data_IF_499171024183
#
_entry.id   IF_499171024183
#
_cell.length_a   1.000
_cell.length_b   1.000
_cell.length_c   1.000
_cell.angle_alpha   90.00
_cell.angle_beta   90.00
_cell.angle_gamma   90.00
#
_symmetry.space_group_name_H-M   'P 1'
#
loop_
_entity.id
_entity.type
_entity.pdbx_description
1 polymer ?
#
# COMPACT_ATOMS: atom_id res chain seq x y z
N UNK A 1 -35.28 8.35 18.18
CA UNK A 1 -34.05 9.28 17.81
C UNK A 1 -34.44 10.40 16.61
N UNK A 2 -34.16 11.17 17.16
CA UNK A 2 -33.94 12.26 16.16
C UNK A 2 -32.79 12.72 15.25
N UNK A 3 -31.84 12.82 14.46
CA UNK A 3 -30.51 13.02 13.66
C UNK A 3 -30.36 14.73 14.75
N UNK A 4 -29.00 15.39 15.11
CA UNK A 4 -29.14 16.49 15.18
C UNK A 4 -28.24 17.02 14.34
N UNK A 5 -27.84 16.92 13.49
CA UNK A 5 -27.26 16.92 11.96
C UNK A 5 -27.80 16.00 10.58
N UNK A 6 -28.02 16.97 9.43
CA UNK A 6 -28.53 15.91 7.79
C UNK A 6 -27.73 16.30 7.42
N UNK A 7 -26.71 15.02 6.85
CA UNK A 7 -25.80 14.93 5.25
C UNK A 7 -26.62 14.90 4.13
N UNK A 8 -26.67 15.53 3.42
CA UNK A 8 -28.03 14.87 2.36
C UNK A 8 -26.83 15.18 1.12
N UNK A 9 -26.37 13.92 0.87
CA UNK A 9 -26.13 13.28 -0.70
C UNK A 9 -26.83 14.06 -1.98
N UNK A 10 -25.63 14.74 -2.93
CA UNK A 10 -26.64 15.27 -3.96
C UNK A 10 -25.66 15.41 -5.05
N UNK A 11 -25.51 15.63 -6.52
CA UNK A 11 -24.89 15.51 -7.61
C UNK A 11 -25.08 17.01 -7.95
N UNK A 12 -25.97 17.52 -7.42
CA UNK A 12 -25.96 19.28 -7.40
C UNK A 12 -26.39 19.88 -6.21
N UNK A 13 -26.23 21.00 -6.42
CA UNK A 13 -26.80 22.45 -4.87
C UNK A 13 -28.33 22.12 -4.75
N UNK A 14 -28.19 22.07 -3.65
CA UNK A 14 -30.10 21.91 -3.09
C UNK A 14 -30.80 23.19 -2.69
N UNK A 15 -31.55 23.22 -3.75
CA UNK A 15 -32.30 24.72 -3.74
C UNK A 15 -32.53 24.89 -1.99
N UNK A 16 -32.38 26.08 -1.84
CA UNK A 16 -32.99 26.38 -0.38
C UNK A 16 -34.34 25.95 0.30
N UNK A 17 -35.37 26.30 -0.56
CA UNK A 17 -36.94 25.94 -0.90
C UNK A 17 -36.56 24.61 -0.11
N UNK A 18 -36.07 23.49 -1.05
CA UNK A 18 -35.59 22.15 -0.42
C UNK A 18 -35.10 21.54 1.22
N UNK A 19 -33.82 22.73 1.39
CA UNK A 19 -33.12 22.57 2.19
C UNK A 19 -34.26 23.01 3.75
N UNK A 20 -35.18 23.70 3.29
CA UNK A 20 -35.73 24.10 4.55
C UNK A 20 -36.91 23.06 4.28
N UNK A 21 -37.54 22.62 3.67
CA UNK A 21 -38.38 20.79 3.89
C UNK A 21 -37.53 20.11 4.25
N UNK A 22 -36.34 20.00 3.58
CA UNK A 22 -35.68 18.55 5.04
C UNK A 22 -35.61 19.08 6.58
N UNK A 23 -34.94 20.34 6.65
CA UNK A 23 -35.18 20.58 7.47
C UNK A 23 -36.49 20.45 8.88
N UNK A 24 -37.43 21.15 8.36
CA UNK A 24 -39.10 21.02 8.94
C UNK A 24 -38.38 19.10 9.04
N UNK A 25 -39.25 18.41 7.87
CA UNK A 25 -40.09 17.38 8.18
C UNK A 25 -38.59 16.13 8.99
N UNK A 26 -37.16 16.75 9.12
CA UNK A 26 -36.28 16.02 9.94
C UNK A 26 -36.26 16.64 11.13
N UNK A 27 -36.70 17.84 11.85
CA UNK A 27 -36.45 18.29 12.71
C UNK A 27 -35.24 18.63 13.04
N UNK A 28 -34.84 18.97 12.10
CA UNK A 28 -33.45 19.86 12.44
C UNK A 28 -33.34 21.38 12.18
N UNK A 29 -32.00 21.80 12.78
CA UNK A 29 -31.96 23.51 12.11
C UNK A 29 -31.83 23.42 10.66
N UNK A 30 -31.86 24.47 9.80
CA UNK A 30 -31.87 24.86 8.65
C UNK A 30 -30.26 24.81 8.48
N UNK A 31 -29.60 25.04 9.23
CA UNK A 31 -27.84 25.25 9.33
C UNK A 31 -27.30 23.73 9.35
N UNK A 32 -28.17 23.15 10.22
CA UNK A 32 -27.70 21.35 10.42
C UNK A 32 -27.87 20.86 9.14
N UNK A 33 -28.97 21.31 8.10
CA UNK A 33 -28.92 20.43 6.80
C UNK A 33 -27.66 20.51 5.70
N UNK A 34 -26.64 19.85 6.37
CA UNK A 34 -25.24 20.18 5.21
C UNK A 34 -25.27 19.11 3.81
N UNK A 35 -25.48 19.90 2.76
CA UNK A 35 -25.26 19.63 1.47
C UNK A 35 -23.65 18.71 1.48
N UNK A 36 -23.74 17.75 0.56
CA UNK A 36 -22.56 16.46 0.54
C UNK A 36 -22.73 16.31 -1.06
N UNK A 37 -22.49 17.77 -1.48
CA UNK A 37 -22.22 17.09 -2.80
C UNK A 37 -21.42 16.33 -3.41
N UNK A 38 -21.07 16.39 -5.07
CA UNK A 38 -20.16 15.07 -5.06
C UNK A 38 -18.94 16.53 -5.69
N UNK A 39 -17.62 15.68 -5.10
CA UNK A 39 -16.30 16.36 -5.45
C UNK A 39 -15.46 15.78 -6.59
N UNK A 40 -14.38 16.85 -7.05
CA UNK A 40 -13.84 15.64 -8.33
C UNK A 40 -12.69 14.99 -7.58
N UNK A 41 -12.34 14.79 -6.11
CA UNK A 41 -11.69 13.93 -5.59
C UNK A 41 -11.96 13.72 -3.52
N UNK A 42 -11.48 12.52 -3.54
CA UNK A 42 -12.63 12.50 -2.14
C UNK A 42 -11.43 13.14 -0.91
N UNK A 43 -10.20 13.70 -1.09
CA UNK A 43 -9.49 14.32 -0.51
C UNK A 43 -9.81 15.90 -0.31
N UNK A 44 -11.27 16.38 -1.20
CA UNK A 44 -11.46 17.92 -0.92
C UNK A 44 -12.89 17.51 -0.18
N UNK A 45 -13.56 16.42 0.26
CA UNK A 45 -14.76 16.42 0.86
C UNK A 45 -14.45 17.15 2.29
N UNK A 46 -13.09 16.82 3.08
CA UNK A 46 -12.96 17.68 4.41
C UNK A 46 -13.30 19.12 4.35
N UNK A 47 -13.02 19.49 3.33
CA UNK A 47 -12.73 21.35 2.74
C UNK A 47 -14.38 21.68 2.75
N UNK A 48 -14.70 20.97 1.76
CA UNK A 48 -16.31 20.67 0.80
C UNK A 48 -17.30 20.80 2.41
N UNK A 49 -17.10 20.12 3.01
CA UNK A 49 -18.02 20.08 4.91
C UNK A 49 -17.45 20.92 5.43
N UNK A 50 -16.44 21.85 5.70
CA UNK A 50 -16.30 22.92 6.76
C UNK A 50 -16.55 23.96 5.85
N UNK A 51 -16.65 24.14 4.63
CA UNK A 51 -17.55 25.19 3.54
C UNK A 51 -19.08 25.41 4.18
N UNK A 52 -19.41 24.12 4.42
CA UNK A 52 -20.42 23.88 4.67
C UNK A 52 -20.95 23.78 5.82
N UNK A 53 -20.30 24.31 7.02
CA UNK A 53 -20.54 24.62 8.80
C UNK A 53 -20.85 22.90 9.11
N UNK A 54 -20.55 21.81 8.61
CA UNK A 54 -20.40 20.86 8.72
C UNK A 54 -19.80 20.63 10.84
N UNK A 55 -18.46 21.19 10.86
CA UNK A 55 -17.72 21.20 12.09
C UNK A 55 -18.22 22.00 13.24
N UNK A 56 -18.74 23.12 12.70
CA UNK A 56 -19.49 23.97 13.55
C UNK A 56 -20.49 23.96 13.84
N UNK A 57 -20.98 22.78 13.36
CA UNK A 57 -22.89 22.70 13.86
C UNK A 57 -22.55 20.69 14.90
N UNK A 58 -21.54 20.45 14.27
CA UNK A 58 -21.25 19.14 15.25
C UNK A 58 -20.63 19.99 16.71
N UNK A 59 -19.78 20.75 16.50
CA UNK A 59 -19.51 21.46 18.20
C UNK A 59 -20.07 22.31 18.91
N UNK A 60 -21.35 22.60 17.95
CA UNK A 60 -22.64 23.50 18.50
C UNK A 60 -23.11 22.09 19.23
N UNK A 61 -23.38 21.39 18.52
CA UNK A 61 -24.16 19.97 19.33
C UNK A 61 -23.79 19.39 20.59
N UNK A 62 -22.45 20.00 20.40
CA UNK A 62 -21.29 19.06 21.60
C UNK A 62 -21.57 20.72 22.83
N UNK A 63 -22.44 21.61 22.67
CA UNK A 63 -22.39 23.18 23.41
C UNK A 63 -20.74 23.73 23.41
N UNK A 64 -19.87 23.13 22.27
CA UNK A 64 -18.50 23.82 22.04
C UNK A 64 -18.56 25.37 21.33
N UNK A 65 -19.15 26.05 21.86
CA UNK A 65 -19.30 27.75 21.25
C UNK A 65 -18.32 28.57 21.64
N UNK A 66 -18.01 29.83 21.25
CA UNK A 66 -17.59 29.72 19.62
C UNK A 66 -16.94 28.28 18.86
N UNK A 67 -17.35 27.65 18.12
CA UNK A 67 -16.36 26.70 17.40
C UNK A 67 -14.91 27.48 16.99
N UNK A 68 -13.91 26.54 17.24
CA UNK A 68 -12.51 27.07 17.24
C UNK A 68 -12.05 26.65 15.60
N UNK A 69 -11.79 27.70 14.89
CA UNK A 69 -11.17 27.44 13.50
C UNK A 69 -10.36 26.67 13.08
N UNK A 70 -10.65 25.31 12.63
CA UNK A 70 -9.85 24.56 11.92
C UNK A 70 -8.80 24.86 11.20
N UNK A 71 -7.47 23.72 11.28
CA UNK A 71 -6.36 24.12 11.24
C UNK A 71 -6.17 23.05 9.27
N UNK A 72 -6.71 24.06 8.69
CA UNK A 72 -6.60 22.95 7.18
C UNK A 72 -5.31 23.62 6.17
N UNK A 73 -4.85 23.96 6.98
CA UNK A 73 -3.63 24.45 5.37
C UNK A 73 -2.92 23.46 5.37
N UNK A 74 -1.79 22.57 6.08
CA UNK A 74 -2.23 21.13 4.96
C UNK A 74 -2.51 20.35 4.26
N UNK A 75 -3.82 20.33 4.98
CA UNK A 75 -4.84 19.51 3.87
C UNK A 75 -4.84 20.21 2.78
N UNK A 76 -5.34 21.67 2.53
CA UNK A 76 -5.32 22.32 1.72
C UNK A 76 -4.10 21.93 0.35
N UNK A 77 -2.49 22.08 1.01
CA UNK A 77 -1.89 21.79 0.55
C UNK A 77 -1.72 20.80 -0.64
N UNK A 78 -1.99 19.20 0.25
CA UNK A 78 -1.69 18.12 -0.07
C UNK A 78 -3.50 18.37 -1.47
N UNK A 79 -4.02 18.67 -1.31
CA UNK A 79 -5.17 19.17 -2.46
C UNK A 79 -4.97 19.92 -3.38
N UNK A 80 -4.09 20.76 -3.00
CA UNK A 80 -3.45 21.59 -4.28
C UNK A 80 -2.47 20.43 -4.69
N UNK A 81 -1.58 19.67 -4.11
CA UNK A 81 -0.55 18.88 -4.86
C UNK A 81 -1.33 18.04 -6.08
N UNK A 82 -2.62 17.56 -5.44
CA UNK A 82 -3.22 16.47 -5.99
C UNK A 82 -3.96 17.37 -7.49
N UNK A 83 -4.23 18.81 -7.29
CA UNK A 83 -4.96 19.27 -8.81
C UNK A 83 -3.57 20.14 -9.64
N UNK A 84 -2.51 20.11 -8.88
CA UNK A 84 -1.22 20.58 -10.01
C UNK A 84 0.27 19.54 -9.70
N UNK A 85 0.16 18.58 -10.51
CA UNK A 85 1.05 17.55 -10.38
C UNK A 85 2.20 17.97 -11.56
N UNK A 86 3.72 18.21 -11.20
CA UNK A 86 4.88 18.59 -11.87
C UNK A 86 5.11 17.51 -13.12
N UNK A 87 4.44 16.56 -12.71
CA UNK A 87 5.32 15.40 -13.86
C UNK A 87 3.88 14.16 -13.76
N UNK A 88 4.52 13.12 -14.58
CA UNK A 88 3.72 11.68 -14.11
C UNK A 88 4.76 10.80 -14.38
N UNK A 89 4.82 9.48 -13.47
CA UNK A 89 5.22 8.31 -13.56
C UNK A 89 4.46 7.26 -13.82
N UNK A 90 5.06 6.53 -14.42
CA UNK A 90 4.29 4.78 -14.65
C UNK A 90 5.11 3.99 -13.57
N UNK A 91 3.86 3.42 -13.09
CA UNK A 91 4.62 2.24 -12.21
C UNK A 91 4.19 0.95 -12.70
N UNK A 92 4.41 -0.32 -12.84
CA UNK A 92 3.95 -1.50 -13.64
C UNK A 92 3.88 -2.42 -12.13
N UNK A 93 2.35 -2.78 -11.79
CA UNK A 93 1.97 -4.04 -10.72
C UNK A 93 2.23 -5.06 -11.70
N UNK A 94 3.02 -5.87 -11.14
CA UNK A 94 3.19 -7.18 -11.70
C UNK A 94 2.43 -8.15 -10.44
N UNK A 95 1.96 -8.66 -11.15
CA UNK A 95 0.83 -9.49 -9.53
C UNK A 95 0.27 -10.35 -10.46
N UNK A 96 -0.97 -10.78 -9.39
CA UNK A 96 -2.09 -12.06 -9.86
C UNK A 96 -3.37 -11.62 -9.36
N UNK A 97 -4.42 -11.84 -10.32
CA UNK A 97 -5.71 -11.12 -10.29
C UNK A 97 -5.61 -9.64 -10.43
N UNK A 98 -4.54 -9.35 -11.73
CA UNK A 98 -5.03 -7.67 -11.25
C UNK A 98 -6.02 -7.14 -12.05
N UNK A 99 -7.26 -7.59 -12.66
CA UNK A 99 -8.12 -7.39 -12.92
C UNK A 99 -9.23 -7.17 -11.54
N UNK A 100 -9.07 -7.35 -10.50
CA UNK A 100 -9.63 -7.57 -9.29
C UNK A 100 -9.00 -5.97 -8.38
N UNK A 101 -8.98 -5.48 -8.69
CA UNK A 101 -8.19 -4.16 -8.36
C UNK A 101 -8.74 -3.47 -6.78
N UNK A 102 -10.20 -3.79 -6.47
CA UNK A 102 -10.24 -3.42 -4.80
C UNK A 102 -9.58 -4.46 -4.00
N UNK A 103 -9.12 -5.94 -4.54
CA UNK A 103 -8.14 -6.34 -3.14
C UNK A 103 -6.58 -5.52 -2.92
N UNK A 104 -6.60 -4.84 -4.01
CA UNK A 104 -5.54 -3.98 -4.18
C UNK A 104 -5.58 -2.65 -3.93
N UNK A 105 -6.65 -1.87 -3.07
CA UNK A 105 -7.54 -0.73 -2.71
C UNK A 105 -6.15 0.11 -2.05
N UNK A 106 -5.58 -0.50 -0.70
CA UNK A 106 -5.23 -0.22 -0.31
C UNK A 106 -3.06 0.41 -0.92
N UNK A 107 -2.89 -0.48 -1.73
CA UNK A 107 -1.67 -0.40 -2.55
C UNK A 107 -1.69 1.23 -3.61
N UNK A 108 -2.80 0.61 -4.20
CA UNK A 108 -3.43 2.08 -5.05
C UNK A 108 -2.94 3.59 -4.13
N UNK A 109 -3.82 3.42 -3.44
CA UNK A 109 -3.84 4.40 -2.67
C UNK A 109 -2.36 5.09 -1.71
N UNK A 110 -1.54 3.62 -1.30
CA UNK A 110 -0.57 4.39 -1.15
C UNK A 110 0.56 4.88 -1.90
N UNK A 111 0.82 4.26 -3.32
CA UNK A 111 1.15 5.07 -4.35
C UNK A 111 1.00 5.98 -4.74
N UNK A 112 -0.51 6.58 -4.84
CA UNK A 112 -0.78 7.99 -4.79
C UNK A 112 -0.15 8.72 -4.11
N UNK A 113 -0.45 8.00 -2.51
CA UNK A 113 -0.04 9.53 -1.80
C UNK A 113 1.89 9.52 -1.69
N UNK A 114 2.13 8.72 -2.13
CA UNK A 114 3.69 8.64 -2.58
C UNK A 114 3.91 9.88 -3.34
N UNK A 115 2.84 9.43 -5.06
CA UNK A 115 2.89 10.67 -5.92
C UNK A 115 2.37 12.27 -5.64
N UNK A 116 1.26 12.32 -4.25
CA UNK A 116 1.07 13.49 -3.95
C UNK A 116 2.40 14.19 -3.23
N UNK A 117 3.22 13.26 -2.33
CA UNK A 117 4.36 13.60 -1.16
C UNK A 117 5.30 14.36 -2.49
N UNK A 118 6.01 13.54 -3.49
CA UNK A 118 6.60 13.99 -4.75
C UNK A 118 5.84 14.60 -5.68
N UNK A 119 4.90 14.89 -5.81
CA UNK A 119 4.30 16.17 -6.86
C UNK A 119 4.21 15.71 -8.38
N UNK A 120 3.81 14.59 -8.13
CA UNK A 120 3.74 13.52 -9.33
C UNK A 120 2.08 12.66 -9.16
N UNK A 121 1.33 12.59 -10.50
CA UNK A 121 0.76 11.66 -10.60
C UNK A 121 1.09 10.61 -11.55
N UNK A 122 0.99 9.67 -10.39
CA UNK A 122 0.93 8.57 -10.55
C UNK A 122 0.31 7.44 -11.36
N UNK A 123 0.45 6.72 -12.55
CA UNK A 123 -0.25 5.72 -13.41
C UNK A 123 0.30 4.57 -13.41
N UNK A 124 -0.67 3.43 -12.97
CA UNK A 124 -0.43 1.92 -12.35
C UNK A 124 -0.80 1.29 -13.76
N UNK A 125 0.16 0.51 -14.11
CA UNK A 125 0.09 -0.18 -15.41
C UNK A 125 -0.06 -1.42 -14.81
N UNK A 126 -1.12 -2.91 -14.49
CA UNK A 126 -1.39 -3.97 -14.42
C UNK A 126 -1.15 -4.81 -15.31
N UNK A 127 -0.10 -5.69 -14.65
CA UNK A 127 0.48 -6.52 -15.47
C UNK A 127 0.18 -8.28 -14.76
N UNK A 128 -0.56 -9.55 -15.36
CA UNK A 128 -0.43 -10.86 -15.09
C UNK A 128 1.11 -11.03 -14.90
N UNK A 129 1.23 -11.62 -13.98
CA UNK A 129 2.67 -12.17 -13.49
C UNK A 129 2.82 -13.30 -15.03
N UNK A 130 2.17 -14.13 -14.75
CA UNK A 130 2.33 -15.38 -15.84
C UNK A 130 2.54 -15.07 -17.18
N UNK A 131 2.14 -13.72 -17.27
CA UNK A 131 2.51 -13.18 -18.73
C UNK A 131 4.08 -13.62 -19.33
N UNK A 132 5.16 -13.19 -18.77
CA UNK A 132 6.10 -13.45 -18.47
C UNK A 132 6.84 -15.18 -18.11
N UNK A 133 6.18 -15.47 -18.22
CA UNK A 133 6.77 -16.97 -17.87
C UNK A 133 6.63 -17.55 -19.86
N UNK A 134 6.13 -16.76 -20.40
CA UNK A 134 5.80 -16.96 -21.56
C UNK A 134 5.84 -16.33 -22.92
N UNK A 135 6.35 -14.66 -22.27
CA UNK A 135 6.77 -13.83 -23.32
C UNK A 135 7.86 -12.47 -22.39
N UNK A 136 8.45 -12.31 -23.44
CA UNK A 136 9.74 -10.88 -23.06
C UNK A 136 9.19 -10.03 -22.27
N UNK A 137 9.44 -9.92 -20.75
CA UNK A 137 8.59 -8.65 -19.93
C UNK A 137 9.52 -7.21 -20.76
N UNK A 138 9.98 -6.90 -21.68
CA UNK A 138 10.68 -5.92 -22.38
C UNK A 138 9.71 -5.19 -22.83
N UNK A 139 8.81 -5.76 -23.99
CA UNK A 139 7.62 -4.88 -24.41
C UNK A 139 6.54 -4.42 -23.75
N UNK A 140 6.49 -4.81 -22.14
CA UNK A 140 5.93 -4.59 -21.05
C UNK A 140 6.16 -3.61 -20.53
N UNK A 141 7.62 -3.44 -19.88
CA UNK A 141 8.01 -2.90 -18.63
C UNK A 141 9.27 -1.82 -19.18
N UNK A 142 9.65 -1.22 -20.72
CA UNK A 142 10.57 -0.69 -21.35
C UNK A 142 10.17 0.71 -21.07
N UNK A 143 9.25 0.97 -20.69
CA UNK A 143 8.54 2.54 -20.61
C UNK A 143 8.29 2.65 -19.10
N UNK A 144 8.22 1.68 -17.93
CA UNK A 144 7.94 2.07 -16.89
C UNK A 144 8.58 2.65 -16.27
N UNK A 145 8.85 3.95 -14.88
CA UNK A 145 9.57 4.52 -14.32
C UNK A 145 9.65 3.74 -13.08
N UNK A 146 9.06 2.42 -12.29
CA UNK A 146 9.17 1.64 -11.66
C UNK A 146 8.30 0.54 -11.61
N UNK A 147 9.23 -0.58 -10.84
CA UNK A 147 8.07 -2.04 -11.02
C UNK A 147 7.84 -1.91 -9.63
N UNK A 148 6.67 -2.92 -9.30
CA UNK A 148 6.03 -2.85 -7.88
C UNK A 148 5.68 -4.33 -8.03
N UNK A 149 6.21 -5.40 -7.25
CA UNK A 149 5.72 -6.46 -7.15
C UNK A 149 5.37 -6.51 -5.60
N UNK A 150 3.59 -7.02 -5.74
CA UNK A 150 2.75 -7.22 -4.47
C UNK A 150 2.98 -8.41 -3.88
N UNK A 151 2.67 -8.60 -2.46
CA UNK A 151 2.42 -9.74 -1.72
C UNK A 151 1.22 -10.45 -2.42
N UNK A 152 1.40 -12.10 -2.08
CA UNK A 152 0.78 -13.04 -2.54
C UNK A 152 1.38 -14.37 -1.67
N UNK A 153 0.92 -15.52 -2.89
CA UNK A 153 1.80 -16.57 -2.30
C UNK A 153 1.33 -17.83 -3.45
N UNK A 154 2.08 -18.95 -3.25
CA UNK A 154 1.78 -20.42 -4.18
C UNK A 154 2.55 -19.68 -5.61
N UNK A 155 3.05 -20.64 -6.37
CA UNK A 155 4.42 -21.08 -7.28
C UNK A 155 2.99 -20.69 -8.52
N UNK A 156 2.28 -20.36 -9.44
CA UNK A 156 2.18 -19.95 -10.16
C UNK A 156 1.95 -18.27 -10.05
N UNK A 157 2.90 -18.01 -11.35
CA UNK A 157 3.19 -16.47 -11.49
C UNK A 157 4.54 -16.21 -10.79
N UNK A 158 5.41 -17.49 -9.79
CA UNK A 158 6.05 -17.08 -9.21
C UNK A 158 7.47 -16.76 -9.99
N UNK A 159 7.69 -17.57 -10.78
CA UNK A 159 8.75 -17.42 -12.23
C UNK A 159 8.92 -15.64 -12.81
N UNK A 160 7.35 -15.68 -12.99
CA UNK A 160 7.47 -14.07 -13.81
C UNK A 160 7.51 -13.11 -13.33
N UNK A 161 7.33 -13.63 -11.61
CA UNK A 161 7.68 -11.72 -10.96
C UNK A 161 9.13 -12.19 -10.48
N UNK A 162 9.76 -13.10 -10.46
CA UNK A 162 11.03 -13.23 -10.75
C UNK A 162 11.81 -12.62 -12.33
N UNK A 163 11.28 -12.81 -13.12
CA UNK A 163 11.74 -12.12 -14.58
C UNK A 163 11.54 -10.54 -14.52
N UNK A 164 10.20 -10.37 -13.42
CA UNK A 164 10.29 -8.72 -13.48
C UNK A 164 11.41 -8.12 -12.84
N UNK A 165 11.76 -8.99 -11.58
CA UNK A 165 12.98 -8.53 -11.23
C UNK A 165 14.52 -8.58 -11.91
N UNK A 166 14.40 -9.53 -12.39
CA UNK A 166 15.84 -9.29 -13.38
C UNK A 166 15.66 -8.75 -13.98
N UNK A 167 14.39 -8.42 -14.87
CA UNK A 167 14.19 -7.07 -15.70
C UNK A 167 14.41 -5.60 -14.97
N UNK A 168 14.26 -5.39 -13.92
CA UNK A 168 14.29 -4.16 -13.03
C UNK A 168 16.13 -4.16 -12.69
N UNK A 169 16.31 -5.05 -12.40
CA UNK A 169 17.93 -5.21 -11.66
C UNK A 169 18.85 -5.18 -13.32
N UNK A 170 18.76 -5.92 -14.63
CA UNK A 170 19.46 -5.56 -15.60
C UNK A 170 18.88 -4.02 -16.44
N UNK A 171 18.20 -3.88 -16.33
CA UNK A 171 17.38 -1.86 -17.24
C UNK A 171 17.98 -1.11 -15.99
N UNK A 172 18.10 -1.08 -14.78
CA UNK A 172 18.34 -0.73 -13.78
C UNK A 172 17.20 0.46 -13.44
N UNK A 173 15.90 -0.36 -13.14
CA UNK A 173 14.62 0.37 -13.55
C UNK A 173 14.10 -0.15 -11.97
N UNK A 174 13.77 1.11 -11.30
CA UNK A 174 13.44 1.33 -9.48
C UNK A 174 12.44 -0.23 -9.23
N UNK A 175 12.59 -0.95 -8.41
CA UNK A 175 12.00 -2.43 -8.40
C UNK A 175 11.57 -1.91 -6.74
N UNK A 176 10.28 -2.45 -6.11
CA UNK A 176 10.05 -2.37 -4.96
C UNK A 176 9.36 -3.90 -4.80
N UNK A 177 9.39 -4.70 -4.15
CA UNK A 177 8.74 -5.86 -3.69
C UNK A 177 8.46 -6.00 -2.10
N UNK A 178 7.13 -6.52 -2.08
CA UNK A 178 6.36 -6.56 -0.80
C UNK A 178 5.97 -7.56 -0.39
N UNK A 179 6.39 -8.21 0.48
CA UNK A 179 6.32 -9.71 1.15
C UNK A 179 6.95 -10.91 0.14
N UNK A 180 6.14 -11.22 -0.75
CA UNK A 180 6.10 -12.34 -1.70
C UNK A 180 6.98 -11.72 -2.68
N UNK A 181 6.56 -10.67 -3.18
CA UNK A 181 7.51 -9.90 -4.05
C UNK A 181 8.91 -9.91 -3.87
N UNK A 182 9.28 -9.01 -2.40
CA UNK A 182 10.58 -8.88 -1.90
C UNK A 182 10.96 -10.66 -2.22
N UNK A 183 10.90 -11.71 -1.32
CA UNK A 183 11.04 -12.96 -1.68
C UNK A 183 11.29 -13.54 -2.98
N UNK A 184 10.73 -12.63 -3.97
CA UNK A 184 10.88 -13.39 -5.49
C UNK A 184 12.03 -12.62 -6.04
N UNK A 185 12.42 -11.55 -5.83
CA UNK A 185 13.88 -10.56 -6.03
C UNK A 185 14.48 -11.29 -5.36
N UNK A 186 15.12 -11.77 -3.82
CA UNK A 186 15.89 -12.46 -3.12
C UNK A 186 16.11 -13.99 -3.88
N UNK A 187 15.39 -14.47 -4.46
CA UNK A 187 15.28 -15.43 -5.42
C UNK A 187 15.91 -15.22 -7.03
N UNK A 188 15.50 -14.02 -6.95
CA UNK A 188 16.30 -14.01 -8.28
C UNK A 188 17.66 -13.21 -8.35
N UNK A 189 18.09 -12.85 -7.14
CA UNK A 189 19.46 -12.16 -7.01
C UNK A 189 20.42 -13.36 -6.22
N UNK A 190 19.79 -14.54 -5.67
CA UNK A 190 20.31 -15.76 -5.57
C UNK A 190 20.88 -16.76 -6.95
N UNK A 191 20.09 -16.65 -7.72
CA UNK A 191 19.91 -17.24 -8.84
C UNK A 191 21.33 -16.57 -9.65
N UNK A 192 21.27 -15.74 -10.10
CA UNK A 192 21.67 -14.64 -11.26
C UNK A 192 23.02 -13.91 -10.81
N UNK A 193 23.24 -13.78 -9.14
CA UNK A 193 24.28 -12.74 -8.92
C UNK A 193 25.30 -14.17 -7.70
N UNK A 194 24.55 -14.22 -7.00
CA UNK A 194 25.54 -15.21 -5.83
C UNK A 194 25.42 -16.92 -6.26
N UNK A 195 24.98 -16.90 -7.75
CA UNK A 195 25.18 -18.69 -8.18
C UNK A 195 24.73 -19.59 -7.90
N UNK A 196 23.48 -19.18 -7.12
CA UNK A 196 22.92 -20.68 -6.67
C UNK A 196 21.71 -20.73 -7.59
N UNK A 197 21.89 -21.06 -9.02
CA UNK A 197 20.73 -21.92 -9.84
C UNK A 197 19.39 -22.38 -9.53
N UNK A 198 19.56 -23.63 -8.40
CA UNK A 198 18.65 -23.90 -8.07
C UNK A 198 17.87 -23.10 -6.79
N UNK A 199 18.23 -22.07 -6.32
CA UNK A 199 17.40 -20.98 -5.55
C UNK A 199 15.94 -21.13 -5.46
N UNK A 200 14.99 -21.61 -4.77
CA UNK A 200 13.50 -21.52 -4.65
C UNK A 200 12.97 -21.39 -3.41
N UNK A 201 11.84 -21.17 -3.31
CA UNK A 201 11.41 -21.31 -2.00
C UNK A 201 10.61 -22.68 -1.70
N UNK A 202 10.40 -23.21 -0.49
CA UNK A 202 9.80 -23.91 -0.06
C UNK A 202 8.22 -24.25 0.26
N UNK A 203 7.76 -23.04 -0.61
CA UNK A 203 6.25 -22.37 -0.65
C UNK A 203 5.92 -23.45 -1.77
N UNK A 204 7.20 -23.64 -2.77
CA UNK A 204 6.91 -24.50 -4.16
C UNK A 204 6.68 -25.86 -4.15
N UNK A 205 7.43 -25.98 -2.98
CA UNK A 205 7.81 -27.82 -2.48
C UNK A 205 9.02 -27.99 -1.93
N UNK A 206 9.75 -29.07 -1.73
CA UNK A 206 11.17 -29.61 -1.44
C UNK A 206 11.67 -29.22 -2.74
N UNK A 207 12.99 -28.41 -2.51
CA UNK A 207 14.61 -27.76 -2.81
C UNK A 207 15.59 -27.86 -2.09
N UNK A 208 16.73 -27.96 -3.36
CA UNK A 208 17.98 -28.45 -2.76
C UNK A 208 18.25 -27.11 -1.52
N UNK A 209 18.58 -25.62 -2.72
CA UNK A 209 18.65 -24.28 -2.11
C UNK A 209 17.32 -23.67 -1.77
N UNK A 210 16.65 -23.84 -0.08
CA UNK A 210 15.86 -23.11 0.34
C UNK A 210 15.93 -21.60 0.39
N UNK A 211 16.74 -20.68 -0.30
CA UNK A 211 16.65 -19.24 -0.02
C UNK A 211 15.53 -18.70 0.69
N UNK A 212 14.63 -19.14 0.28
CA UNK A 212 12.97 -18.47 0.92
C UNK A 212 12.24 -19.93 2.10
N UNK A 213 12.46 -20.18 3.00
CA UNK A 213 12.11 -21.01 3.79
C UNK A 213 10.77 -20.89 4.81
N UNK A 214 9.99 -21.45 4.92
CA UNK A 214 9.08 -21.84 6.00
C UNK A 214 9.76 -21.43 7.46
N UNK A 215 9.02 -20.41 8.22
CA UNK A 215 9.82 -19.89 9.26
C UNK A 215 9.83 -20.49 10.21
N UNK A 216 10.87 -21.53 10.92
CA UNK A 216 10.80 -22.22 11.98
C UNK A 216 10.90 -22.25 13.54
N UNK A 217 11.41 -20.90 13.44
CA UNK A 217 11.74 -20.25 14.78
C UNK A 217 11.13 -18.70 14.99
N UNK A 218 10.70 -17.98 15.89
CA UNK A 218 10.68 -16.95 15.83
C UNK A 218 10.12 -16.41 17.18
N UNK A 219 10.00 -15.24 17.86
CA UNK A 219 10.49 -14.81 19.19
C UNK A 219 8.76 -14.21 18.88
N UNK A 220 7.82 -14.15 19.62
CA UNK A 220 6.57 -13.79 20.24
C UNK A 220 6.67 -12.91 21.54
N UNK A 221 6.04 -11.87 21.38
CA UNK A 221 7.02 -11.14 22.90
C UNK A 221 8.41 -11.48 23.08
N UNK A 222 8.44 -12.34 24.65
CA UNK A 222 9.57 -12.36 24.98
C UNK A 222 9.64 -13.71 24.90
N UNK A 223 8.98 -15.10 24.50
CA UNK A 223 9.04 -15.96 24.31
C UNK A 223 9.39 -16.55 22.60
N UNK A 224 10.77 -17.04 22.63
CA UNK A 224 10.91 -18.34 21.39
C UNK A 224 10.35 -19.75 21.21
N UNK A 225 9.28 -18.97 20.22
CA UNK A 225 8.71 -19.98 19.54
C UNK A 225 9.62 -20.75 18.32
N UNK A 226 9.53 -22.13 18.66
CA UNK A 226 9.88 -23.04 17.87
C UNK A 226 8.73 -24.24 17.13
N UNK A 227 9.20 -24.36 15.83
CA UNK A 227 7.95 -24.99 14.49
C UNK A 227 8.49 -26.64 14.36
N UNK A 228 7.75 -27.16 14.47
CA UNK A 228 8.62 -28.37 13.79
C UNK A 228 7.60 -28.18 11.69
N UNK A 229 8.71 -28.80 11.45
CA UNK A 229 8.10 -28.70 9.20
C UNK A 229 6.82 -29.56 9.46
N UNK A 230 6.35 -30.75 10.34
CA UNK A 230 5.46 -31.91 9.97
C UNK A 230 3.89 -31.27 11.10
N UNK A 231 4.10 -30.22 11.67
CA UNK A 231 2.94 -29.52 12.36
C UNK A 231 2.16 -28.77 11.79
N UNK A 232 0.90 -29.13 12.49
CA UNK A 232 -0.26 -27.98 12.23
C UNK A 232 0.12 -26.74 11.87
N UNK A 233 -0.36 -25.63 10.17
CA UNK A 233 -0.09 -24.57 9.60
C UNK A 233 -0.42 -23.84 9.91
N UNK A 234 -1.99 -23.88 11.27
CA UNK A 234 -2.66 -23.24 11.96
C UNK A 234 -1.76 -22.36 12.65
N UNK A 235 -2.06 -20.72 12.64
CA UNK A 235 -1.44 -19.85 13.60
C UNK A 235 -0.32 -19.53 13.75
N UNK A 236 0.67 -19.91 12.27
CA UNK A 236 1.73 -19.96 11.99
C UNK A 236 2.33 -19.29 11.72
N UNK A 237 1.77 -17.76 11.39
CA UNK A 237 2.14 -16.54 10.62
C UNK A 237 3.11 -15.65 11.23
N UNK A 238 4.03 -15.10 11.06
CA UNK A 238 4.64 -14.01 11.44
C UNK A 238 3.33 -12.66 11.36
N UNK A 239 2.65 -11.98 12.33
CA UNK A 239 1.61 -11.32 12.07
C UNK A 239 2.02 -10.26 13.19
N UNK A 240 1.52 -8.88 12.64
CA UNK A 240 1.19 -7.90 13.82
C UNK A 240 2.99 -6.93 13.71
N UNK A 241 2.64 -6.07 14.18
CA UNK A 241 4.30 -4.88 14.44
C UNK A 241 5.67 -5.69 14.96
N UNK A 242 6.83 -5.79 14.14
CA UNK A 242 7.75 -5.91 14.55
C UNK A 242 8.83 -5.24 14.24
N UNK A 243 9.97 -5.05 15.40
CA UNK A 243 11.04 -3.59 15.30
C UNK A 243 12.14 -4.63 14.14
N UNK A 244 12.88 -3.83 13.21
CA UNK A 244 13.88 -3.94 12.43
C UNK A 244 14.64 -2.28 12.56
N UNK A 245 16.33 -3.08 12.71
CA UNK A 245 17.35 -2.01 12.77
C UNK A 245 17.44 -1.72 11.10
N UNK A 246 17.23 -0.50 10.45
CA UNK A 246 18.00 -0.76 9.27
C UNK A 246 19.39 -0.37 9.92
N UNK A 247 20.60 -0.52 8.22
CA UNK A 247 21.86 -0.45 8.43
C UNK A 247 21.92 1.40 7.65
N UNK A 248 22.24 1.96 8.65
CA UNK A 248 23.23 3.21 8.47
C UNK A 248 23.18 3.67 7.10
N UNK A 249 23.34 5.10 6.70
CA UNK A 249 23.66 5.09 5.87
C UNK A 249 23.36 4.20 4.02
N UNK A 250 22.34 3.87 4.14
CA UNK A 250 21.12 3.39 3.01
C UNK A 250 20.46 4.20 2.64
N UNK A 251 19.73 4.14 1.49
CA UNK A 251 18.71 4.94 0.59
C UNK A 251 17.48 4.55 1.39
N UNK A 252 17.47 3.07 1.90
CA UNK A 252 16.07 2.71 2.75
C UNK A 252 15.98 3.30 4.25
N UNK A 253 17.05 3.84 4.81
CA UNK A 253 17.24 4.13 6.57
C UNK A 253 17.47 5.61 5.96
N UNK A 254 17.55 6.51 4.77
CA UNK A 254 17.16 7.66 4.61
C UNK A 254 15.90 8.15 4.56
N UNK A 255 15.21 7.23 3.27
CA UNK A 255 13.69 7.36 2.73
C UNK A 255 12.96 7.39 4.39
N UNK A 256 12.76 6.53 5.40
CA UNK A 256 12.47 6.65 6.62
C UNK A 256 12.46 7.56 7.42
N UNK A 257 14.12 8.17 7.05
CA UNK A 257 14.69 9.20 8.57
C UNK A 257 14.78 8.65 9.79
N UNK A 258 15.02 7.26 9.83
CA UNK A 258 15.64 6.89 10.92
C UNK A 258 15.82 5.40 10.81
N UNK A 259 16.73 4.83 11.55
CA UNK A 259 17.73 3.46 11.34
C UNK A 259 16.29 2.30 12.38
N UNK A 260 15.89 3.30 13.23
CA UNK A 260 15.10 2.11 14.34
C UNK A 260 13.55 2.37 13.50
N UNK A 261 13.27 1.05 13.07
CA UNK A 261 11.68 0.86 12.17
C UNK A 261 10.65 -0.10 12.89
N UNK A 262 9.16 0.36 12.69
CA UNK A 262 8.49 -1.19 13.40
C UNK A 262 7.81 -1.18 12.60
N UNK A 263 7.59 -2.26 11.31
CA UNK A 263 6.78 -2.24 10.42
C UNK A 263 5.83 -3.89 10.76
N UNK A 264 4.52 -3.79 10.10
CA UNK A 264 3.41 -4.72 9.99
C UNK A 264 3.42 -5.65 9.46
N UNK A 265 3.97 -6.82 9.76
CA UNK A 265 4.42 -8.37 9.08
C UNK A 265 3.02 -8.97 8.60
N UNK A 266 2.92 -9.77 7.82
CA UNK A 266 1.75 -10.98 7.80
C UNK A 266 2.59 -12.03 6.64
N UNK A 267 3.08 -12.60 7.41
CA UNK A 267 3.50 -13.94 6.16
C UNK A 267 4.29 -15.55 7.05
N UNK A 268 3.98 -16.21 6.24
CA UNK A 268 4.70 -17.63 6.97
C UNK A 268 5.80 -17.79 6.27
N UNK A 269 6.80 -17.69 5.15
CA UNK A 269 7.51 -17.75 4.62
C UNK A 269 9.02 -16.49 4.64
N UNK A 270 9.98 -16.86 4.77
CA UNK A 270 10.84 -15.87 5.04
C UNK A 270 12.15 -16.23 4.68
N UNK A 271 13.40 -14.67 4.10
CA UNK A 271 14.22 -15.44 3.70
C UNK A 271 14.91 -16.27 4.21
N UNK A 272 15.78 -17.20 4.26
CA UNK A 272 16.54 -18.24 4.92
C UNK A 272 17.83 -17.04 5.68
N UNK A 273 18.16 -17.23 6.67
CA UNK A 273 19.41 -16.48 7.31
C UNK A 273 20.85 -17.13 6.93
N UNK A 274 20.73 -18.71 7.04
CA UNK A 274 21.65 -19.26 6.04
C UNK A 274 22.43 -18.75 5.19
N UNK A 275 21.80 -17.94 3.86
CA UNK A 275 22.08 -17.84 3.27
C UNK A 275 22.81 -16.33 3.02
N UNK A 276 22.72 -15.14 3.93
CA UNK A 276 22.60 -14.06 4.09
C UNK A 276 24.22 -13.44 3.93
N UNK A 277 25.20 -14.46 4.19
CA UNK A 277 26.51 -13.65 4.22
C UNK A 277 26.68 -14.20 2.57
N UNK A 278 26.40 -15.32 1.96
CA UNK A 278 26.33 -15.18 0.26
C UNK A 278 25.86 -13.94 0.04
N UNK A 279 24.40 -13.40 0.17
CA UNK A 279 23.52 -12.66 -0.38
C UNK A 279 24.22 -11.34 -0.39
N UNK A 280 24.98 -10.54 1.18
CA UNK A 280 25.48 -9.72 1.43
C UNK A 280 26.93 -9.49 0.60
N UNK A 281 27.35 -10.17 -0.18
CA UNK A 281 28.84 -9.98 -0.99
C UNK A 281 28.51 -9.96 -2.08
N UNK A 282 26.85 -9.41 -2.82
CA UNK A 282 26.59 -9.18 -4.16
C UNK A 282 25.83 -7.74 -4.07
#
# INVERSE_FOLDING_TARGET
IHPDILLVRADREIPEAERRKLSLFCNVRPSAVIQALDVANIYDVPIAYHKEGLDSEVLAAFGIEPAPKPRLEQWEEVCNRIRTPEGEVTIAIVGKYTGLKDAYKSLIEALHHGGFANRVKVKLEWIESEVFEKEDPTPYLEKVNGILVPGGFGERGSEGKIMAAQFARERNVPYFGICFGMQMAVVEAARHLAGIESASSTEFGPTPEPVVGLMTEWVKGNELEKRSSKGDLGGTMRLGAYKAALKKDTKIAEIYGTTDISERHRHRYEVNVDYKDRLEEI
#
